data_IF_023058429283
#
_entry.id   IF_023058429283
#
_cell.length_a   1.000
_cell.length_b   1.000
_cell.length_c   1.000
_cell.angle_alpha   90.00
_cell.angle_beta   90.00
_cell.angle_gamma   90.00
#
_symmetry.space_group_name_H-M   'P 1'
#
loop_
_entity.id
_entity.type
_entity.pdbx_description
1 polymer ?
#
# COMPACT_ATOMS: atom_id res chain seq x y z
N UNK A 1 17.24 -26.90 -13.65
CA UNK A 1 16.72 -25.42 -13.91
C UNK A 1 15.94 -25.75 -12.71
N UNK A 2 16.08 -24.85 -11.62
CA UNK A 2 14.82 -24.65 -10.36
C UNK A 2 13.88 -24.22 -10.47
N UNK A 3 12.66 -24.83 -10.42
CA UNK A 3 11.43 -24.09 -10.84
C UNK A 3 11.28 -23.38 -9.44
N UNK A 4 11.97 -21.26 -9.80
CA UNK A 4 11.31 -20.54 -9.10
C UNK A 4 9.95 -20.19 -8.22
N UNK A 5 9.23 -21.05 -8.97
CA UNK A 5 7.47 -21.27 -8.59
C UNK A 5 7.24 -22.02 -7.34
N UNK A 6 8.54 -23.22 -7.04
CA UNK A 6 8.14 -23.98 -6.23
C UNK A 6 9.13 -23.28 -4.98
N UNK A 7 9.43 -22.17 -5.00
CA UNK A 7 10.04 -21.41 -3.63
C UNK A 7 8.48 -21.09 -2.89
N UNK A 8 8.55 -21.46 -1.52
CA UNK A 8 7.08 -21.25 -0.45
C UNK A 8 7.08 -19.69 -0.39
N UNK A 9 5.94 -18.49 -0.57
CA UNK A 9 6.15 -17.14 -0.30
C UNK A 9 5.06 -16.97 1.17
N UNK A 10 6.51 -17.22 2.09
CA UNK A 10 5.67 -17.49 3.76
C UNK A 10 5.90 -16.38 4.25
N UNK A 11 6.16 -15.18 3.62
CA UNK A 11 6.77 -14.07 5.02
C UNK A 11 5.04 -13.12 5.47
N UNK A 12 4.24 -13.24 4.72
CA UNK A 12 2.64 -12.69 5.45
C UNK A 12 2.46 -13.73 6.03
N UNK A 13 2.21 -15.18 5.97
CA UNK A 13 1.94 -16.22 6.80
C UNK A 13 2.48 -16.31 7.74
N UNK A 14 3.90 -16.02 7.98
CA UNK A 14 5.01 -15.90 9.29
C UNK A 14 4.32 -14.81 10.46
N UNK A 15 3.35 -13.66 9.86
CA UNK A 15 3.12 -12.23 10.47
C UNK A 15 1.82 -12.80 11.12
N UNK A 16 0.93 -13.24 10.39
CA UNK A 16 -0.35 -12.94 10.55
C UNK A 16 -0.97 -13.76 11.62
N UNK A 17 -0.49 -15.08 12.42
CA UNK A 17 -0.59 -15.78 13.44
C UNK A 17 -0.54 -14.93 14.89
N UNK A 18 0.44 -13.52 15.09
CA UNK A 18 1.58 -13.01 15.67
C UNK A 18 0.85 -11.42 15.56
N UNK A 19 -0.03 -10.96 15.08
CA UNK A 19 -0.75 -9.51 14.13
C UNK A 19 -1.66 -9.26 15.48
N UNK A 20 -2.27 -9.87 16.44
CA UNK A 20 -3.33 -9.61 17.52
C UNK A 20 -1.86 -9.17 18.58
N UNK A 21 -0.63 -10.02 19.10
CA UNK A 21 0.68 -9.50 19.63
C UNK A 21 0.76 -8.69 19.64
N UNK A 22 1.44 -8.12 18.07
CA UNK A 22 2.30 -6.98 17.54
C UNK A 22 1.47 -5.73 17.84
N UNK A 23 0.17 -6.08 17.26
CA UNK A 23 -0.50 -4.77 18.01
C UNK A 23 -0.94 -4.78 19.13
N UNK A 24 -1.12 -5.35 20.24
CA UNK A 24 -1.56 -5.03 21.30
C UNK A 24 -0.28 -4.18 22.12
N UNK A 25 0.91 -4.64 21.70
CA UNK A 25 2.40 -4.09 22.17
C UNK A 25 2.63 -2.73 21.66
N UNK A 26 2.29 -2.52 20.28
CA UNK A 26 2.08 -1.12 19.60
C UNK A 26 1.29 -0.55 20.31
N UNK A 27 -0.02 -0.81 20.87
CA UNK A 27 -0.96 0.06 21.34
C UNK A 27 -0.60 0.51 22.89
N UNK A 28 0.64 -0.47 23.37
CA UNK A 28 1.07 -0.53 24.73
C UNK A 28 2.53 0.98 24.54
N UNK A 29 2.60 1.23 23.30
CA UNK A 29 3.53 2.08 22.91
C UNK A 29 4.91 1.66 22.74
N UNK A 30 4.98 0.54 22.56
CA UNK A 30 5.78 -0.55 21.92
C UNK A 30 6.78 0.26 20.65
N UNK A 31 7.94 0.26 20.45
CA UNK A 31 8.28 0.20 18.81
C UNK A 31 8.06 -0.76 18.00
N UNK A 32 8.20 -0.61 16.77
CA UNK A 32 8.23 -1.73 15.72
C UNK A 32 8.98 -2.34 16.26
N UNK A 33 10.56 -1.91 16.31
CA UNK A 33 11.68 -3.02 15.93
C UNK A 33 12.04 -3.85 17.60
N UNK A 34 11.02 -3.17 18.62
CA UNK A 34 11.03 -3.89 20.22
C UNK A 34 10.23 -4.66 19.99
N UNK A 35 9.20 -4.70 19.15
CA UNK A 35 7.79 -5.76 18.64
C UNK A 35 8.64 -7.11 18.07
N UNK A 36 9.03 -6.41 16.99
CA UNK A 36 9.97 -7.76 16.17
C UNK A 36 11.53 -8.37 16.93
N UNK A 37 12.23 -7.58 17.75
CA UNK A 37 13.02 -8.28 18.21
C UNK A 37 12.31 -9.50 19.28
N UNK A 38 11.87 -8.71 19.88
CA UNK A 38 10.52 -9.82 20.91
C UNK A 38 10.51 -11.20 19.73
N UNK A 39 9.63 -10.97 18.95
CA UNK A 39 9.44 -11.91 17.84
C UNK A 39 10.31 -12.54 17.65
N UNK A 40 11.24 -12.49 17.38
CA UNK A 40 12.14 -13.02 16.88
C UNK A 40 12.96 -13.73 18.24
N UNK A 41 12.95 -13.30 19.12
CA UNK A 41 13.18 -13.89 20.38
C UNK A 41 12.34 -15.38 20.44
N UNK A 42 11.17 -15.22 20.45
CA UNK A 42 10.37 -16.13 20.54
C UNK A 42 10.01 -17.39 19.47
N UNK A 43 10.61 -17.23 18.22
CA UNK A 43 10.61 -17.59 17.03
C UNK A 43 11.61 -17.74 16.33
N UNK A 44 12.21 -18.65 15.74
CA UNK A 44 13.64 -18.15 14.37
C UNK A 44 12.57 -17.84 13.05
N UNK A 45 11.60 -17.04 13.33
CA UNK A 45 11.27 -16.18 12.02
C UNK A 45 12.71 -15.68 10.84
N UNK A 46 11.67 -16.70 9.58
CA UNK A 46 13.30 -15.99 8.46
C UNK A 46 13.06 -14.70 7.27
N UNK A 47 12.38 -13.59 8.39
CA UNK A 47 12.06 -12.62 7.88
C UNK A 47 12.99 -11.19 8.33
N UNK A 48 12.95 -10.47 7.85
CA UNK A 48 13.93 -9.13 7.84
C UNK A 48 13.13 -8.63 8.33
N UNK A 49 13.74 -7.59 9.15
CA UNK A 49 13.03 -6.38 9.88
C UNK A 49 12.31 -5.59 8.84
N UNK A 50 12.86 -4.66 7.67
CA UNK A 50 11.84 -4.07 6.73
C UNK A 50 10.75 -5.04 6.08
N UNK A 51 10.78 -6.41 5.65
CA UNK A 51 9.67 -7.08 5.31
C UNK A 51 8.60 -7.19 6.73
N UNK A 52 9.12 -7.07 7.89
CA UNK A 52 8.24 -7.34 9.29
C UNK A 52 7.31 -6.33 9.40
N UNK A 53 8.06 -5.15 9.20
CA UNK A 53 6.93 -3.36 9.18
C UNK A 53 6.18 -3.40 8.19
N UNK A 54 7.13 -3.77 6.37
CA UNK A 54 6.00 -3.88 5.52
C UNK A 54 4.44 -4.79 5.43
N UNK A 55 4.41 -6.06 6.08
CA UNK A 55 3.59 -6.78 6.70
C UNK A 55 2.80 -7.03 8.00
N UNK A 56 3.53 -6.00 9.09
CA UNK A 56 2.50 -5.41 9.75
C UNK A 56 1.47 -4.13 9.03
N UNK A 57 2.49 -3.30 8.36
CA UNK A 57 1.64 -1.98 8.07
C UNK A 57 0.33 -3.03 6.84
N UNK A 58 0.68 -3.75 6.39
CA UNK A 58 -0.70 -3.73 5.30
C UNK A 58 -1.48 -4.78 5.52
N UNK A 59 -1.27 -5.52 6.86
CA UNK A 59 -1.88 -6.73 7.47
C UNK A 59 -3.10 -5.53 8.51
N UNK A 60 -2.70 -4.66 8.71
CA UNK A 60 -3.16 -3.42 10.06
C UNK A 60 -4.16 -2.94 8.90
N UNK A 61 -3.86 -2.07 7.80
CA UNK A 61 -4.62 -1.67 7.04
C UNK A 61 -5.51 -2.34 6.01
N UNK A 62 -5.28 -3.40 5.94
CA UNK A 62 -5.83 -4.21 5.00
C UNK A 62 -7.46 -4.74 6.46
N UNK A 63 -7.20 -4.74 7.87
CA UNK A 63 -7.94 -5.06 8.64
C UNK A 63 -9.36 -4.14 8.75
N UNK A 64 -8.93 -3.10 8.35
CA UNK A 64 -9.97 -1.65 8.67
C UNK A 64 -10.74 -2.18 7.47
N UNK A 65 -10.58 -2.47 6.19
CA UNK A 65 -11.01 -2.82 4.82
C UNK A 65 -11.89 -3.97 4.86
N UNK A 66 -11.92 -4.55 6.07
CA UNK A 66 -12.48 -5.96 5.23
C UNK A 66 -13.33 -6.86 6.87
N UNK A 67 -14.47 -5.95 7.69
CA UNK A 67 -15.54 -6.89 7.92
C UNK A 67 -15.34 -8.12 7.05
N UNK A 68 -15.09 -9.35 7.87
CA UNK A 68 -15.49 -10.73 7.16
C UNK A 68 -16.96 -11.10 7.25
N UNK A 69 -17.87 -10.89 6.26
CA UNK A 69 -18.96 -11.73 6.21
C UNK A 69 -18.97 -13.30 5.88
N UNK A 70 -18.97 -13.86 7.65
CA UNK A 70 -19.02 -15.21 7.40
C UNK A 70 -19.55 -15.58 6.32
N UNK A 71 -18.82 -16.71 5.32
CA UNK A 71 -19.99 -17.30 4.38
C UNK A 71 -19.27 -19.08 4.16
N UNK A 72 -20.17 -19.63 4.90
CA UNK A 72 -19.92 -21.07 5.12
C UNK A 72 -19.19 -21.48 3.92
N UNK A 73 -18.58 -22.19 4.09
CA UNK A 73 -18.34 -23.54 2.83
C UNK A 73 -19.50 -23.99 2.85
N UNK A 74 -19.75 -23.97 1.89
CA UNK A 74 -20.88 -25.33 1.43
C UNK A 74 -20.23 -25.38 0.10
N UNK A 75 -19.49 -26.63 -0.49
CA UNK A 75 -19.40 -26.71 -2.50
C UNK A 75 -20.53 -27.76 -2.35
N UNK A 76 -21.81 -27.71 -3.50
CA UNK A 76 -21.29 -28.61 -5.09
C UNK A 76 -21.26 -27.96 -6.06
N UNK A 77 -20.29 -28.14 -6.97
CA UNK A 77 -20.40 -27.99 -8.47
C UNK A 77 -21.54 -28.78 -9.32
N UNK A 78 -22.15 -29.32 -10.37
CA UNK A 78 -21.14 -28.31 -11.50
C UNK A 78 -22.48 -27.80 -12.57
N UNK A 79 -21.68 -27.03 -13.45
CA UNK A 79 -22.88 -27.16 -15.04
C UNK A 79 -23.25 -25.29 -15.42
N UNK A 80 -22.01 -25.55 -16.30
CA UNK A 80 -22.41 -24.61 -17.57
C UNK A 80 -23.34 -23.84 -18.04
N UNK A 81 -22.67 -22.50 -18.57
CA UNK A 81 -23.37 -21.37 -19.63
C UNK A 81 -24.93 -20.74 -19.41
N UNK A 82 -24.55 -19.88 -19.15
CA UNK A 82 -24.86 -18.48 -20.47
C UNK A 82 -24.61 -17.21 -19.91
N UNK A 83 -24.31 -16.32 -20.84
CA UNK A 83 -24.04 -14.68 -21.19
C UNK A 83 -24.43 -13.50 -20.07
N UNK A 84 -23.32 -13.16 -20.32
CA UNK A 84 -23.31 -11.36 -20.02
C UNK A 84 -23.40 -10.90 -18.73
N UNK A 85 -22.62 -10.48 -18.43
CA UNK A 85 -22.16 -8.95 -17.39
C UNK A 85 -22.03 -8.09 -18.23
N UNK A 86 -22.76 -6.76 -17.85
CA UNK A 86 -22.61 -5.56 -18.58
C UNK A 86 -21.17 -4.86 -17.73
N UNK A 87 -20.48 -3.89 -18.87
CA UNK A 87 -19.00 -3.54 -19.00
C UNK A 87 -18.87 -2.64 -17.21
N UNK A 88 -18.40 -2.71 -16.22
CA UNK A 88 -18.32 -1.38 -15.40
C UNK A 88 -16.83 -0.66 -16.20
N UNK A 89 -17.24 0.91 -16.23
CA UNK A 89 -16.63 1.83 -17.11
C UNK A 89 -15.14 1.83 -16.14
N UNK A 90 -14.18 1.51 -16.86
CA UNK A 90 -12.83 1.58 -16.50
C UNK A 90 -12.88 3.21 -16.79
N UNK A 91 -12.68 3.80 -15.47
CA UNK A 91 -12.39 5.13 -15.67
C UNK A 91 -10.78 5.05 -16.06
N UNK A 92 -10.77 5.64 -17.27
CA UNK A 92 -9.50 5.70 -17.80
C UNK A 92 -8.07 7.10 -17.00
N UNK A 93 -7.47 6.52 -16.71
CA UNK A 93 -6.81 7.37 -15.34
C UNK A 93 -5.36 7.62 -16.46
N UNK A 94 -5.42 7.56 -18.43
CA UNK A 94 -4.53 7.33 -18.98
C UNK A 94 -3.85 9.33 -18.34
N UNK A 95 -3.16 9.29 -17.21
CA UNK A 95 -2.49 10.85 -18.12
C UNK A 95 -1.21 10.68 -18.98
N UNK A 96 -1.58 11.36 -19.76
CA UNK A 96 -1.13 11.74 -21.11
C UNK A 96 0.74 11.99 -20.59
N UNK A 97 1.32 10.96 -21.15
CA UNK A 97 3.03 11.46 -20.83
C UNK A 97 3.43 12.65 -21.26
N UNK A 98 4.02 13.51 -20.24
CA UNK A 98 4.19 14.84 -20.45
C UNK A 98 5.16 15.00 -21.44
N UNK A 99 5.18 16.14 -22.39
CA UNK A 99 5.95 16.05 -23.82
C UNK A 99 7.17 17.38 -23.00
N UNK A 100 7.98 17.30 -23.89
CA UNK A 100 9.24 18.54 -23.52
C UNK A 100 8.78 20.03 -23.38
N UNK A 101 7.88 20.29 -24.28
CA UNK A 101 7.08 21.36 -24.11
C UNK A 101 6.89 21.78 -22.31
N UNK A 102 6.21 20.91 -21.78
CA UNK A 102 5.42 20.61 -20.52
C UNK A 102 6.72 21.07 -19.66
N UNK A 103 7.73 20.06 -19.78
CA UNK A 103 8.65 20.21 -18.73
C UNK A 103 9.52 22.26 -19.12
N UNK A 104 9.50 22.43 -20.13
CA UNK A 104 9.56 24.28 -20.28
C UNK A 104 8.67 25.20 -19.23
N UNK A 105 7.27 24.83 -19.84
CA UNK A 105 6.17 25.60 -19.30
C UNK A 105 6.47 25.47 -17.40
N UNK A 106 6.64 23.86 -16.88
CA UNK A 106 7.38 24.12 -15.54
C UNK A 106 8.28 24.64 -14.83
N UNK A 107 9.25 24.93 -15.85
CA UNK A 107 10.57 25.55 -15.55
C UNK A 107 10.52 27.10 -15.42
N UNK A 108 9.10 27.25 -16.10
CA UNK A 108 9.28 28.86 -16.68
C UNK A 108 8.09 29.51 -15.33
N UNK A 109 7.25 28.34 -14.88
CA UNK A 109 6.31 28.79 -13.40
C UNK A 109 7.04 28.85 -12.21
N UNK A 110 8.30 27.86 -12.41
CA UNK A 110 9.61 27.71 -11.26
C UNK A 110 9.62 29.45 -11.43
N UNK A 111 10.61 29.82 -12.02
CA UNK A 111 10.93 30.90 -12.26
C UNK A 111 10.74 32.21 -11.48
N UNK A 112 9.43 31.95 -12.20
CA UNK A 112 8.30 33.24 -11.94
C UNK A 112 7.74 32.95 -10.66
N UNK A 113 7.91 31.88 -9.89
CA UNK A 113 7.23 31.95 -8.33
C UNK A 113 8.36 32.32 -7.28
N UNK A 114 7.56 33.68 -6.77
CA UNK A 114 8.32 34.36 -5.53
C UNK A 114 8.32 33.71 -4.37
N UNK A 115 9.06 32.59 -3.86
CA UNK A 115 9.34 31.83 -2.87
C UNK A 115 9.49 32.56 -1.47
N UNK A 116 9.45 34.23 -1.53
CA UNK A 116 9.32 34.82 -0.58
C UNK A 116 7.69 35.06 -0.22
N UNK A 117 7.07 35.24 -1.19
CA UNK A 117 5.96 35.64 -0.89
C UNK A 117 4.74 33.77 -0.91
N UNK A 118 5.03 32.97 -1.41
CA UNK A 118 4.87 31.54 -0.63
C UNK A 118 5.13 31.23 0.69
N UNK A 119 6.20 31.27 1.28
CA UNK A 119 6.73 31.48 2.62
C UNK A 119 5.35 32.78 3.61
N UNK A 120 5.21 34.11 3.13
CA UNK A 120 4.59 34.62 3.46
C UNK A 120 2.53 34.90 3.39
N UNK A 121 2.31 33.26 2.85
CA UNK A 121 1.17 32.81 2.79
C UNK A 121 0.26 33.80 1.67
N UNK A 122 1.07 35.07 0.83
CA UNK A 122 0.26 35.52 -0.45
C UNK A 122 0.67 34.74 -1.38
N UNK A 123 0.03 33.99 -1.84
CA UNK A 123 0.40 32.78 -3.37
C UNK A 123 0.40 33.57 -4.49
N UNK A 124 0.67 33.72 -5.34
CA UNK A 124 0.85 34.25 -6.72
C UNK A 124 1.16 35.87 -6.80
N UNK A 125 1.71 36.14 -7.54
CA UNK A 125 1.78 37.55 -8.31
C UNK A 125 1.66 37.45 -9.30
N UNK A 126 0.13 37.42 -10.30
CA UNK A 126 0.22 37.44 -11.60
C UNK A 126 0.64 39.28 -11.94
N UNK A 127 1.64 39.56 -12.95
CA UNK A 127 1.82 40.94 -13.39
C UNK A 127 0.71 41.22 -14.39
N UNK A 128 -0.64 42.09 -13.93
CA UNK A 128 -1.12 42.17 -15.20
C UNK A 128 -1.13 43.53 -16.12
N UNK A 129 -0.77 42.93 -17.33
CA UNK A 129 -0.12 43.77 -18.46
C UNK A 129 -1.90 43.83 -19.07
#
# INVERSE_FOLDING_TARGET
MDDWRSKPRTGKSQVTPWLEQIQARLDMGATMKQAYDELMSNEPISLGYRQFVRYVHKLTSDAQATTPTLTEKQTPMPAESTKTPPEPKKADNQRKPMTPADFRKIREDFDRMDLNALVSGKGLVFDEK
#
